data_IF_714325786740
#
_entry.id   IF_714325786740
#
_cell.length_a   1.000
_cell.length_b   1.000
_cell.length_c   1.000
_cell.angle_alpha   90.00
_cell.angle_beta   90.00
_cell.angle_gamma   90.00
#
_symmetry.space_group_name_H-M   'P 1'
#
loop_
_entity.id
_entity.type
_entity.pdbx_description
1 polymer ?
#
# COMPACT_ATOMS: atom_id res chain seq x y z
N UNK A 1 1.99 30.66 -10.28
CA UNK A 1 1.43 29.96 -9.21
C UNK A 1 2.27 30.25 -8.01
N UNK A 2 1.60 30.91 -6.53
CA UNK A 2 2.48 31.49 -5.65
C UNK A 2 3.24 30.22 -4.96
N UNK A 3 4.09 30.24 -4.63
CA UNK A 3 4.56 29.56 -3.68
C UNK A 3 5.33 30.69 -1.92
N UNK A 4 5.39 29.77 -1.40
CA UNK A 4 5.15 30.46 -0.18
C UNK A 4 6.15 29.34 0.99
N UNK A 5 7.35 30.26 1.44
CA UNK A 5 8.07 29.80 2.55
C UNK A 5 6.94 28.86 4.06
N UNK A 6 7.04 27.64 4.00
CA UNK A 6 6.65 26.99 5.01
C UNK A 6 7.53 27.18 6.50
N UNK A 7 7.26 28.19 7.27
CA UNK A 7 7.80 28.31 8.41
C UNK A 7 7.80 27.57 9.41
N UNK A 8 8.77 27.08 10.20
CA UNK A 8 8.70 26.33 11.56
C UNK A 8 8.03 27.23 12.42
N UNK A 9 7.07 27.01 13.40
CA UNK A 9 6.15 27.76 14.84
C UNK A 9 7.22 27.09 15.68
N UNK A 10 7.32 28.24 17.05
CA UNK A 10 7.72 27.73 17.84
C UNK A 10 7.03 26.73 18.91
N UNK A 11 5.68 26.71 18.67
CA UNK A 11 4.91 25.15 18.98
C UNK A 11 5.71 24.24 19.40
N UNK A 12 7.14 23.89 18.39
CA UNK A 12 7.70 22.91 18.64
C UNK A 12 9.21 22.71 19.72
N UNK A 13 9.25 23.87 20.14
CA UNK A 13 10.23 24.17 21.15
C UNK A 13 8.95 23.59 22.56
N UNK A 14 7.97 23.42 22.49
CA UNK A 14 6.72 23.31 23.50
C UNK A 14 6.77 22.09 24.49
N UNK A 15 7.05 21.91 25.47
CA UNK A 15 6.92 20.40 26.36
C UNK A 15 6.53 19.53 25.72
N UNK A 16 4.84 19.97 25.13
CA UNK A 16 3.99 18.85 24.78
C UNK A 16 4.46 18.51 23.15
N UNK A 17 4.74 19.56 22.40
CA UNK A 17 5.83 19.14 21.05
C UNK A 17 7.03 17.77 21.88
N UNK A 18 7.45 18.37 22.64
CA UNK A 18 9.19 17.41 22.97
C UNK A 18 7.93 15.86 23.40
N UNK A 19 7.29 15.98 24.39
CA UNK A 19 6.65 14.70 24.63
C UNK A 19 5.66 13.83 23.46
N UNK A 20 5.80 14.49 22.89
CA UNK A 20 4.61 13.90 21.86
C UNK A 20 6.15 13.42 20.87
N UNK A 21 6.96 13.70 20.40
CA UNK A 21 8.07 13.66 19.77
C UNK A 21 9.09 12.52 20.00
N UNK A 22 9.40 12.46 21.68
CA UNK A 22 10.08 11.29 22.95
C UNK A 22 8.86 9.99 22.26
N UNK A 23 7.97 9.94 22.01
CA UNK A 23 6.92 8.57 22.30
C UNK A 23 6.80 7.96 20.32
N UNK A 24 7.14 9.10 19.30
CA UNK A 24 7.12 8.86 18.28
C UNK A 24 7.94 8.51 17.37
N UNK A 25 9.06 9.22 18.02
CA UNK A 25 10.30 9.40 17.48
C UNK A 25 11.44 8.24 17.04
N UNK A 26 10.76 7.12 17.78
CA UNK A 26 12.12 6.11 17.90
C UNK A 26 12.13 5.22 16.50
N UNK A 27 13.39 5.08 15.93
CA UNK A 27 13.44 4.24 14.62
C UNK A 27 13.61 2.71 15.40
N UNK A 28 12.61 2.21 13.92
CA UNK A 28 13.32 0.66 13.85
C UNK A 28 13.90 0.12 12.93
N UNK A 29 14.79 -1.32 13.22
CA UNK A 29 14.69 -2.07 12.05
C UNK A 29 14.10 -3.07 11.57
N UNK A 30 13.82 -3.68 10.58
CA UNK A 30 12.87 -4.68 10.54
C UNK A 30 13.23 -6.37 10.22
N UNK A 31 13.20 -7.19 10.54
CA UNK A 31 13.90 -8.63 10.55
C UNK A 31 12.20 -9.09 9.97
N UNK A 32 12.77 -9.70 8.84
CA UNK A 32 11.59 -10.85 8.11
C UNK A 32 11.66 -12.65 8.72
N UNK A 33 10.73 -13.15 8.91
CA UNK A 33 10.95 -14.78 9.10
C UNK A 33 9.88 -15.36 8.27
N UNK A 34 10.45 -15.98 7.38
CA UNK A 34 9.53 -16.78 6.38
C UNK A 34 9.43 -18.36 6.78
N UNK A 35 8.13 -18.63 7.51
CA UNK A 35 7.68 -19.74 7.28
C UNK A 35 7.90 -20.85 5.73
N UNK A 36 8.52 -21.35 5.27
CA UNK A 36 8.25 -22.38 3.99
C UNK A 36 7.47 -22.95 4.01
N UNK A 37 7.36 -24.09 4.91
CA UNK A 37 5.82 -24.83 5.08
C UNK A 37 4.00 -24.02 5.03
N UNK A 38 4.46 -22.51 5.37
CA UNK A 38 3.06 -22.03 5.49
C UNK A 38 2.89 -21.49 3.62
N UNK A 39 3.74 -21.14 3.43
CA UNK A 39 4.08 -20.32 2.17
C UNK A 39 3.59 -21.88 0.94
N UNK A 40 4.08 -22.69 0.98
CA UNK A 40 3.55 -24.16 0.17
C UNK A 40 2.52 -24.38 0.23
N UNK A 41 1.63 -24.27 1.53
CA UNK A 41 0.31 -24.86 1.83
C UNK A 41 -0.42 -23.75 1.57
N UNK A 42 -0.23 -22.57 1.50
CA UNK A 42 -1.39 -21.66 1.36
C UNK A 42 -1.10 -21.27 -0.12
N UNK A 43 -0.19 -21.29 -1.02
CA UNK A 43 -0.09 -21.14 -2.52
C UNK A 43 -0.45 -22.35 -3.03
N UNK A 44 -0.76 -23.28 -2.35
CA UNK A 44 -1.15 -24.59 -3.18
C UNK A 44 -2.66 -24.38 -3.09
N UNK A 45 -3.09 -24.02 -2.55
CA UNK A 45 -5.16 -23.44 -1.76
C UNK A 45 -5.32 -22.52 -3.07
N UNK A 46 -4.44 -21.71 -3.05
CA UNK A 46 -4.86 -20.28 -3.44
C UNK A 46 -4.43 -20.99 -5.20
N UNK A 47 -3.58 -21.58 -5.81
CA UNK A 47 -3.28 -22.03 -7.07
C UNK A 47 -4.81 -23.04 -7.52
N UNK A 48 -4.86 -23.75 -6.48
CA UNK A 48 -5.98 -25.20 -7.24
C UNK A 48 -7.43 -23.95 -7.27
N UNK A 49 -7.52 -22.95 -6.25
CA UNK A 49 -9.40 -22.06 -6.90
C UNK A 49 -9.34 -21.52 -8.18
N UNK A 50 -7.83 -21.17 -8.81
CA UNK A 50 -7.60 -20.94 -10.31
C UNK A 50 -8.20 -22.04 -11.25
N UNK A 51 -9.73 -21.35 -12.15
CA UNK A 51 -9.94 -21.68 -13.38
C UNK A 51 -9.03 -21.00 -14.54
N UNK A 52 -8.41 -21.97 -15.37
CA UNK A 52 -7.63 -21.55 -16.31
C UNK A 52 -8.67 -22.00 -17.91
N UNK A 53 -8.91 -20.92 -18.69
CA UNK A 53 -9.60 -21.28 -19.74
C UNK A 53 -8.38 -21.73 -20.73
N UNK A 54 -8.90 -22.26 -21.49
CA UNK A 54 -7.99 -23.46 -22.99
C UNK A 54 -7.88 -21.99 -23.79
N UNK A 55 -6.59 -21.80 -24.49
CA UNK A 55 -5.95 -21.17 -25.63
C UNK A 55 -7.02 -21.14 -26.69
N UNK A 56 -8.02 -20.16 -27.14
CA UNK A 56 -8.99 -20.15 -28.38
C UNK A 56 -8.35 -18.86 -29.39
N UNK A 57 -7.61 -19.90 -30.66
CA UNK A 57 -7.63 -18.70 -31.74
C UNK A 57 -8.87 -18.70 -32.11
N UNK A 58 -8.95 -17.30 -32.22
CA UNK A 58 -10.20 -17.02 -33.61
C UNK A 58 -9.27 -16.74 -34.85
N UNK A 59 -9.94 -17.44 -35.81
CA UNK A 59 -9.42 -16.42 -37.00
C UNK A 59 -10.34 -16.13 -37.50
N UNK A 60 -10.17 -15.11 -38.12
CA UNK A 60 -11.16 -14.10 -39.35
C UNK A 60 -10.60 -14.59 -40.49
N UNK A 61 -10.95 -15.12 -41.58
CA UNK A 61 -10.69 -15.24 -42.69
C UNK A 61 -11.60 -14.10 -43.91
N UNK A 62 -11.36 -13.35 -43.91
CA UNK A 62 -11.74 -12.48 -45.37
C UNK A 62 -11.17 -12.73 -46.85
N UNK A 63 -12.43 -13.19 -47.64
CA UNK A 63 -12.34 -13.48 -49.17
C UNK A 63 -12.53 -12.03 -50.02
N UNK A 64 -11.12 -11.41 -50.96
CA UNK A 64 -11.58 -10.23 -51.20
C UNK A 64 -12.26 -10.29 -52.54
N UNK A 65 -13.06 -10.06 -53.32
CA UNK A 65 -13.58 -10.69 -54.91
C UNK A 65 -13.02 -9.47 -55.42
N UNK A 66 -12.25 -9.10 -56.71
CA UNK A 66 -11.89 -8.20 -57.66
C UNK A 66 -12.98 -8.28 -58.70
N UNK A 67 -13.38 -7.18 -59.05
CA UNK A 67 -13.79 -6.47 -60.44
C UNK A 67 -12.96 -6.90 -61.51
N UNK A 68 -13.34 -7.44 -62.85
CA UNK A 68 -12.67 -7.03 -64.39
C UNK A 68 -11.58 -5.87 -64.28
N UNK A 69 -11.75 -5.09 -63.58
CA UNK A 69 -11.64 -3.52 -63.85
C UNK A 69 -10.49 -3.31 -62.63
N UNK A 70 -9.89 -4.14 -61.95
CA UNK A 70 -9.12 -3.98 -60.49
C UNK A 70 -9.83 -3.13 -59.35
N UNK A 71 -11.66 -3.12 -59.68
CA UNK A 71 -12.24 -2.36 -58.07
C UNK A 71 -12.91 -3.60 -57.37
N UNK A 72 -12.50 -3.28 -56.15
CA UNK A 72 -12.63 -4.48 -55.08
C UNK A 72 -14.12 -3.94 -54.90
N UNK A 73 -15.15 -5.44 -55.50
CA UNK A 73 -16.50 -5.37 -55.69
C UNK A 73 -17.07 -6.07 -54.43
N UNK A 74 -17.00 -6.96 -53.69
CA UNK A 74 -17.34 -7.23 -52.33
C UNK A 74 -16.22 -8.08 -51.06
N UNK A 75 -15.97 -7.38 -49.78
CA UNK A 75 -15.45 -8.34 -48.71
C UNK A 75 -16.37 -8.81 -48.24
N UNK A 76 -16.13 -10.25 -48.22
CA UNK A 76 -16.51 -11.72 -47.59
C UNK A 76 -16.00 -11.94 -46.34
N UNK A 77 -16.48 -11.12 -45.37
CA UNK A 77 -16.04 -11.56 -43.84
C UNK A 77 -16.53 -12.86 -43.66
N UNK A 78 -15.60 -14.26 -43.58
CA UNK A 78 -16.63 -15.45 -43.46
C UNK A 78 -16.87 -15.23 -41.58
N UNK A 79 -17.34 -15.94 -40.85
CA UNK A 79 -17.86 -16.14 -39.39
C UNK A 79 -16.58 -16.71 -38.68
N UNK A 80 -16.12 -15.59 -37.49
CA UNK A 80 -15.14 -16.23 -37.11
C UNK A 80 -15.26 -17.38 -36.54
N UNK A 81 -14.31 -18.72 -37.12
CA UNK A 81 -14.53 -19.38 -36.40
C UNK A 81 -14.13 -19.82 -34.82
N UNK A 82 -15.03 -19.47 -34.03
CA UNK A 82 -14.84 -19.63 -32.40
C UNK A 82 -14.35 -21.18 -32.61
N UNK A 83 -12.84 -22.00 -32.40
CA UNK A 83 -13.08 -22.96 -32.26
C UNK A 83 -12.24 -24.23 -32.80
N UNK A 84 -11.17 -23.28 -34.18
CA UNK A 84 -10.09 -24.09 -34.72
C UNK A 84 -9.10 -24.37 -33.05
N UNK A 85 -9.01 -25.67 -32.72
CA UNK A 85 -8.00 -26.08 -31.75
C UNK A 85 -6.90 -26.53 -32.48
N UNK A 86 -6.07 -25.30 -32.71
CA UNK A 86 -5.03 -25.99 -33.65
C UNK A 86 -4.41 -26.81 -32.80
N UNK A 87 -3.92 -27.99 -33.29
CA UNK A 87 -3.18 -29.20 -32.46
C UNK A 87 -1.74 -28.13 -32.64
N UNK A 88 -1.45 -27.33 -31.66
CA UNK A 88 0.07 -27.72 -31.65
C UNK A 88 0.97 -27.80 -30.77
N UNK A 89 2.22 -28.24 -31.19
CA UNK A 89 2.81 -28.63 -29.92
C UNK A 89 3.40 -27.35 -28.89
N UNK A 90 3.01 -27.29 -28.36
CA UNK A 90 3.00 -26.13 -26.79
C UNK A 90 4.04 -26.47 -26.53
N UNK A 91 5.52 -25.86 -26.80
CA UNK A 91 6.60 -26.06 -25.83
C UNK A 91 6.20 -25.25 -24.63
N UNK A 92 6.33 -26.22 -23.54
CA UNK A 92 6.67 -25.68 -22.05
C UNK A 92 7.70 -25.40 -22.04
N UNK A 93 8.64 -24.26 -21.76
CA UNK A 93 9.51 -24.34 -21.42
C UNK A 93 9.82 -24.29 -19.55
N UNK A 94 10.91 -24.32 -19.09
CA UNK A 94 11.05 -23.90 -17.47
C UNK A 94 10.56 -23.77 -16.57
N UNK A 95 9.30 -24.28 -16.51
CA UNK A 95 8.34 -23.50 -15.21
C UNK A 95 8.52 -23.56 -13.74
N UNK A 96 9.73 -24.43 -13.46
CA UNK A 96 9.98 -24.00 -12.21
C UNK A 96 11.46 -22.75 -12.03
N UNK A 97 12.03 -22.89 -13.48
CA UNK A 97 13.59 -21.57 -13.42
C UNK A 97 12.24 -20.35 -13.46
N UNK A 98 11.43 -19.84 -14.25
CA UNK A 98 10.52 -19.22 -14.33
C UNK A 98 10.16 -18.70 -13.26
N UNK A 99 8.96 -19.46 -12.66
CA UNK A 99 8.48 -18.91 -11.78
C UNK A 99 9.48 -18.32 -10.27
N UNK A 100 10.39 -19.65 -9.84
CA UNK A 100 11.36 -19.26 -8.96
C UNK A 100 12.17 -17.53 -9.29
N UNK A 101 12.80 -17.63 -10.64
CA UNK A 101 13.18 -16.31 -10.85
C UNK A 101 12.13 -15.11 -10.91
N UNK A 102 11.13 -15.26 -11.17
CA UNK A 102 10.16 -14.56 -11.10
C UNK A 102 9.52 -14.13 -9.42
N UNK A 103 9.24 -15.34 -8.42
CA UNK A 103 9.08 -15.16 -7.34
C UNK A 103 9.74 -14.51 -6.57
N UNK A 104 11.19 -14.76 -6.26
CA UNK A 104 12.20 -15.08 -5.32
C UNK A 104 12.64 -16.02 -4.88
N UNK A 105 11.81 -16.93 -4.68
CA UNK A 105 11.73 -18.35 -4.26
C UNK A 105 12.63 -19.09 -4.73
N UNK A 106 13.23 -20.01 -3.47
CA UNK A 106 13.90 -20.97 -4.07
C UNK A 106 13.15 -22.22 -5.11
N UNK A 107 14.04 -22.93 -6.10
CA UNK A 107 13.56 -23.46 -6.92
C UNK A 107 13.13 -25.20 -5.89
N UNK A 108 13.46 -25.31 -5.55
CA UNK A 108 12.92 -26.47 -4.47
C UNK A 108 11.80 -26.40 -4.03
N UNK A 109 11.32 -24.84 -3.15
CA UNK A 109 9.93 -24.57 -2.46
C UNK A 109 8.90 -24.54 -4.25
N UNK A 110 9.70 -23.87 -4.93
CA UNK A 110 8.46 -23.98 -6.59
C UNK A 110 7.88 -26.27 -6.61
N UNK A 111 9.01 -26.49 -7.06
CA UNK A 111 8.99 -27.93 -7.02
C UNK A 111 7.63 -28.51 -5.69
N UNK A 112 8.01 -27.97 -4.16
CA UNK A 112 7.57 -28.40 -3.65
C UNK A 112 5.64 -27.71 -3.78
N UNK A 113 5.46 -26.84 -4.29
CA UNK A 113 4.24 -26.34 -4.26
C UNK A 113 3.90 -27.07 -5.28
N UNK A 114 4.30 -27.24 -6.64
CA UNK A 114 4.10 -27.65 -7.84
C UNK A 114 3.30 -29.23 -8.04
N UNK A 115 4.20 -29.48 -7.19
CA UNK A 115 4.09 -31.38 -6.68
C UNK A 115 3.04 -31.18 -5.96
N UNK A 116 2.20 -30.66 -4.93
CA UNK A 116 1.21 -30.61 -4.31
C UNK A 116 -0.03 -30.21 -4.89
N UNK A 117 -0.39 -29.13 -5.73
CA UNK A 117 -1.48 -28.85 -6.70
C UNK A 117 -2.06 -29.70 -7.14
N UNK A 118 -3.35 -29.75 -7.15
CA UNK A 118 -4.51 -30.75 -7.80
C UNK A 118 -4.57 -30.59 -9.11
N UNK A 119 -4.74 -29.05 -9.32
CA UNK A 119 -4.59 -28.60 -10.89
C UNK A 119 -3.60 -28.38 -11.55
N UNK A 120 -2.74 -29.13 -11.61
CA UNK A 120 -1.36 -29.29 -12.17
C UNK A 120 -1.66 -29.44 -14.46
N UNK A 121 -2.61 -30.22 -14.62
CA UNK A 121 -3.20 -30.74 -15.88
C UNK A 121 -3.34 -29.18 -16.12
N UNK A 122 -4.07 -28.34 -16.00
CA UNK A 122 -4.49 -26.94 -16.40
C UNK A 122 -3.10 -26.33 -17.04
N UNK A 123 -1.94 -26.70 -16.56
CA UNK A 123 -1.18 -26.17 -17.23
C UNK A 123 -0.59 -26.75 -18.92
N UNK A 124 -0.83 -27.79 -19.23
CA UNK A 124 -0.91 -28.16 -20.57
C UNK A 124 -1.77 -27.74 -21.68
N UNK A 125 -2.83 -27.36 -20.91
CA UNK A 125 -4.15 -26.56 -21.85
C UNK A 125 -3.70 -25.09 -22.01
N UNK A 126 -3.06 -24.33 -21.18
CA UNK A 126 -2.54 -23.33 -21.26
C UNK A 126 -1.40 -22.83 -20.78
N UNK A 127 -0.80 -23.13 -20.65
CA UNK A 127 0.83 -23.43 -20.20
C UNK A 127 1.30 -21.91 -19.62
N UNK A 128 0.97 -20.63 -20.55
CA UNK A 128 1.62 -19.27 -20.47
C UNK A 128 0.83 -18.79 -19.40
N UNK A 129 -0.53 -18.84 -19.26
CA UNK A 129 -1.89 -18.57 -18.30
C UNK A 129 -1.35 -18.96 -16.78
N UNK A 130 -1.84 -20.40 -16.90
CA UNK A 130 -0.98 -21.57 -15.85
C UNK A 130 0.39 -21.19 -15.20
N UNK A 131 1.36 -20.10 -15.48
CA UNK A 131 2.88 -19.93 -14.98
C UNK A 131 2.47 -18.64 -14.76
N UNK A 132 1.83 -17.65 -15.24
CA UNK A 132 1.61 -16.49 -15.20
C UNK A 132 0.39 -16.22 -13.69
N UNK A 133 -0.54 -16.83 -13.70
CA UNK A 133 -1.33 -16.96 -12.13
C UNK A 133 -0.59 -17.62 -11.15
N UNK A 134 0.38 -18.47 -11.66
CA UNK A 134 1.05 -19.65 -10.42
C UNK A 134 1.85 -18.14 -9.83
N UNK A 135 2.87 -17.14 -10.40
CA UNK A 135 3.39 -16.32 -10.20
C UNK A 135 3.11 -15.09 -9.11
N UNK A 136 2.07 -15.14 -9.66
CA UNK A 136 0.77 -13.75 -9.32
C UNK A 136 0.70 -14.20 -7.61
N UNK A 137 0.07 -15.81 -7.70
CA UNK A 137 -0.74 -16.56 -6.68
C UNK A 137 0.72 -16.62 -5.56
N UNK A 138 1.56 -16.71 -6.00
CA UNK A 138 3.12 -17.06 -4.90
C UNK A 138 3.70 -15.75 -4.41
N UNK A 139 3.27 -14.92 -5.41
CA UNK A 139 4.01 -13.89 -4.92
C UNK A 139 2.92 -12.59 -4.26
N UNK A 140 1.94 -13.25 -4.69
CA UNK A 140 0.77 -12.31 -3.42
C UNK A 140 0.58 -12.97 -2.16
N UNK A 141 0.55 -14.29 -1.79
CA UNK A 141 0.95 -15.10 -0.48
C UNK A 141 2.44 -14.96 -0.23
N UNK A 142 3.69 -14.79 -0.63
CA UNK A 142 4.71 -14.61 -0.04
C UNK A 142 4.85 -13.23 0.74
N UNK A 143 4.08 -12.58 -0.44
CA UNK A 143 3.83 -11.02 0.21
C UNK A 143 3.08 -10.69 1.86
N UNK A 144 1.99 -11.40 1.70
CA UNK A 144 1.10 -11.11 2.77
C UNK A 144 1.77 -12.35 3.79
N UNK A 145 2.28 -13.62 3.75
CA UNK A 145 2.83 -14.30 4.68
C UNK A 145 3.79 -12.93 5.30
N UNK A 146 5.07 -12.53 4.51
CA UNK A 146 6.40 -11.37 5.38
C UNK A 146 5.55 -10.64 5.94
N UNK A 147 4.29 -9.97 5.21
CA UNK A 147 3.95 -8.56 6.36
C UNK A 147 2.90 -9.56 7.37
N UNK A 148 2.36 -10.18 7.05
CA UNK A 148 1.61 -10.39 8.25
C UNK A 148 1.78 -11.72 9.40
N UNK A 149 2.70 -12.76 8.95
CA UNK A 149 3.37 -13.48 10.03
C UNK A 149 5.00 -12.62 10.36
N UNK A 150 5.72 -13.21 9.23
CA UNK A 150 7.03 -12.73 9.45
C UNK A 150 7.61 -11.51 9.60
N UNK A 151 7.16 -10.72 9.72
CA UNK A 151 7.58 -9.26 10.04
C UNK A 151 7.59 -8.17 11.32
N UNK A 152 8.83 -8.79 11.54
CA UNK A 152 9.13 -8.02 13.23
C UNK A 152 9.80 -6.84 13.42
N UNK A 153 9.53 -5.85 13.55
CA UNK A 153 10.45 -4.51 13.99
C UNK A 153 10.98 -4.71 15.23
N UNK A 154 12.24 -4.00 15.63
CA UNK A 154 12.86 -3.98 16.73
C UNK A 154 13.36 -2.08 16.69
N UNK A 155 13.29 -1.57 17.88
CA UNK A 155 13.76 -0.16 18.06
C UNK A 155 15.07 -0.64 17.99
N UNK A 156 15.72 0.38 17.35
CA UNK A 156 17.23 1.09 16.94
C UNK A 156 18.31 1.40 18.20
N UNK A 157 17.43 2.60 19.15
CA UNK A 157 17.94 3.26 20.28
C UNK A 157 18.24 4.53 19.52
N UNK A 158 18.01 4.49 17.73
CA UNK A 158 18.19 5.71 17.63
C UNK A 158 16.45 6.73 17.00
N UNK A 159 16.94 8.06 17.43
CA UNK A 159 15.44 8.72 16.62
C UNK A 159 15.59 9.79 15.86
N UNK A 160 14.52 10.23 14.93
CA UNK A 160 14.22 11.10 14.40
C UNK A 160 14.40 12.39 14.82
N UNK A 161 15.96 13.00 14.33
CA UNK A 161 16.13 14.47 15.03
C UNK A 161 14.94 15.53 14.55
N UNK A 162 14.42 16.30 15.49
CA UNK A 162 13.37 17.33 15.09
C UNK A 162 14.09 18.29 13.99
N UNK A 163 15.44 19.01 13.86
CA UNK A 163 16.03 19.50 13.45
C UNK A 163 16.40 19.62 12.56
N UNK A 164 16.68 18.18 12.03
CA UNK A 164 16.70 17.40 10.38
C UNK A 164 15.43 17.43 9.84
N UNK A 165 14.22 17.32 10.20
CA UNK A 165 12.72 17.05 9.63
C UNK A 165 12.09 17.96 9.43
N UNK A 166 12.44 19.06 10.46
CA UNK A 166 11.80 20.07 10.76
C UNK A 166 12.45 21.63 10.28
N UNK A 167 12.86 21.33 9.09
CA UNK A 167 13.04 22.39 7.93
C UNK A 167 12.30 23.40 7.54
N UNK A 168 12.76 24.50 7.17
CA UNK A 168 11.67 25.54 6.25
C UNK A 168 11.77 24.89 4.72
N UNK A 169 10.52 24.86 4.29
CA UNK A 169 10.17 24.21 3.10
C UNK A 169 9.23 24.90 2.23
N UNK A 170 9.63 25.12 0.72
CA UNK A 170 8.66 25.52 0.01
C UNK A 170 7.35 25.38 0.09
N UNK A 171 6.10 25.59 -0.16
CA UNK A 171 4.58 25.18 -0.20
C UNK A 171 3.31 25.55 -1.30
N UNK A 172 2.85 24.88 -2.16
CA UNK A 172 2.16 25.72 -3.22
C UNK A 172 1.17 26.19 -1.96
N UNK A 173 0.83 27.54 -2.37
CA UNK A 173 -0.20 28.11 -1.69
C UNK A 173 -1.42 27.33 -1.77
N UNK A 174 -1.95 27.63 -3.23
CA UNK A 174 -3.25 26.74 -3.24
C UNK A 174 -3.27 25.17 -2.73
N UNK A 175 -2.48 24.82 -2.21
CA UNK A 175 -1.97 22.88 -1.45
C UNK A 175 -1.96 23.11 -0.21
N UNK A 176 -2.14 24.36 0.44
CA UNK A 176 -1.90 24.04 1.89
C UNK A 176 -2.69 25.26 2.50
N UNK A 177 -3.28 25.06 4.23
CA UNK A 177 -3.79 26.05 4.72
C UNK A 177 -3.42 27.07 5.44
N UNK A 178 -4.00 27.95 6.07
CA UNK A 178 -3.26 27.85 7.09
C UNK A 178 -3.11 27.29 8.82
N UNK A 179 -2.22 26.71 9.21
CA UNK A 179 -1.92 25.99 10.36
C UNK A 179 -2.45 26.19 12.10
N UNK A 180 -2.52 27.74 12.17
CA UNK A 180 -3.04 28.20 13.37
C UNK A 180 -1.88 28.12 14.43
N UNK A 181 -1.69 28.22 15.68
CA UNK A 181 -1.49 28.51 17.20
C UNK A 181 -0.91 26.91 16.94
N UNK A 182 -2.38 25.91 16.82
CA UNK A 182 -1.91 24.27 17.40
C UNK A 182 -0.77 23.37 16.13
N UNK A 183 -0.82 24.16 14.89
CA UNK A 183 -0.15 23.27 13.87
C UNK A 183 1.86 23.46 14.04
N UNK A 184 2.43 22.46 13.58
CA UNK A 184 4.13 22.61 13.85
C UNK A 184 4.33 23.85 13.07
N UNK A 185 3.49 23.88 11.80
CA UNK A 185 4.19 25.00 10.54
C UNK A 185 2.85 26.12 10.62
N UNK A 186 3.51 27.18 9.71
CA UNK A 186 2.35 28.04 9.38
C UNK A 186 1.45 28.01 8.41
N UNK A 187 2.31 27.08 7.60
CA UNK A 187 0.91 26.84 6.29
C UNK A 187 1.22 24.98 6.81
N UNK A 188 0.09 23.92 6.73
CA UNK A 188 -0.83 22.85 6.14
C UNK A 188 -0.48 22.29 5.21
N UNK A 189 0.50 21.44 4.40
CA UNK A 189 -0.30 20.85 2.84
C UNK A 189 -1.17 19.66 3.11
N UNK A 190 -1.61 19.42 1.97
CA UNK A 190 -3.06 18.57 2.14
C UNK A 190 -2.69 17.46 -0.13
N UNK A 191 -2.73 16.95 0.08
CA UNK A 191 -2.68 16.27 -1.08
C UNK A 191 -3.97 15.58 -1.63
N UNK A 192 -5.34 15.63 -0.41
CA UNK A 192 -6.60 15.71 -0.74
C UNK A 192 -7.69 16.70 -0.29
N UNK A 193 -8.50 17.02 -0.58
CA UNK A 193 -9.73 17.40 -0.55
C UNK A 193 -10.11 17.03 1.23
N UNK A 194 -10.18 15.56 1.56
CA UNK A 194 -10.20 15.00 2.66
C UNK A 194 -9.75 15.60 3.88
N UNK A 195 -8.12 15.73 3.77
CA UNK A 195 -7.10 16.18 4.18
C UNK A 195 -7.34 17.56 4.47
N UNK A 196 -7.09 17.92 3.54
CA UNK A 196 -7.63 19.66 3.81
C UNK A 196 -9.36 19.92 5.16
N UNK A 197 -9.66 19.01 4.75
CA UNK A 197 -11.11 19.11 5.82
C UNK A 197 -10.43 18.23 7.40
N UNK A 198 -10.13 17.43 7.15
CA UNK A 198 -9.06 16.98 8.49
C UNK A 198 -8.42 17.97 9.05
N UNK A 199 -7.74 18.72 8.67
CA UNK A 199 -6.45 19.65 8.97
C UNK A 199 -7.70 20.87 9.28
N UNK A 200 -8.59 21.61 8.54
CA UNK A 200 -9.64 22.20 9.48
C UNK A 200 -10.46 22.05 10.70
N UNK A 201 -10.73 20.69 10.68
CA UNK A 201 -11.48 20.08 11.54
C UNK A 201 -10.21 19.88 13.03
N UNK A 202 -9.02 19.68 12.70
CA UNK A 202 -7.84 19.88 13.57
C UNK A 202 -7.77 21.57 14.15
N UNK A 203 -7.74 22.15 13.65
CA UNK A 203 -7.33 23.39 13.92
C UNK A 203 -8.70 23.91 14.83
N UNK A 204 -10.13 23.78 14.32
CA UNK A 204 -11.55 24.01 15.20
C UNK A 204 -11.48 23.17 16.17
N UNK A 205 -10.52 22.15 16.33
CA UNK A 205 -11.04 21.34 18.12
C UNK A 205 -10.49 21.98 18.79
N UNK A 206 -11.17 22.08 20.27
CA UNK A 206 -10.44 22.32 21.34
C UNK A 206 -9.62 21.81 22.31
N UNK A 207 -9.97 19.89 21.72
CA UNK A 207 -9.62 18.87 22.34
C UNK A 207 -7.97 18.89 21.65
N UNK A 208 -7.64 18.98 20.55
CA UNK A 208 -6.39 19.38 19.60
C UNK A 208 -5.53 20.13 20.52
N UNK A 209 -4.65 19.70 21.27
CA UNK A 209 -3.36 20.67 22.10
C UNK A 209 -2.59 21.50 20.77
N UNK A 210 -2.16 19.95 19.95
CA UNK A 210 -0.60 20.35 18.82
C UNK A 210 -1.02 19.11 18.05
N UNK A 211 -1.08 19.64 16.68
CA UNK A 211 -1.02 18.43 15.61
C UNK A 211 0.54 18.87 14.20
N UNK A 212 0.76 18.22 13.92
CA UNK A 212 1.76 18.30 12.87
C UNK A 212 1.63 17.00 11.63
N UNK A 213 1.33 17.33 10.00
CA UNK A 213 1.53 17.10 9.16
C UNK A 213 3.22 16.63 9.33
N UNK A 214 3.01 14.48 9.71
CA UNK A 214 4.41 14.53 9.39
C UNK A 214 5.38 14.88 7.76
N UNK A 215 6.80 15.39 8.33
CA UNK A 215 7.67 15.64 7.01
C UNK A 215 7.93 14.32 6.65
N UNK A 216 8.25 14.69 4.88
CA UNK A 216 8.62 13.58 4.15
C UNK A 216 9.83 13.14 4.29
N UNK A 217 11.00 13.42 5.60
CA UNK A 217 12.09 12.58 5.68
C UNK A 217 11.21 11.68 7.28
N UNK A 218 10.43 11.75 7.55
CA UNK A 218 10.10 10.73 8.52
C UNK A 218 9.48 9.54 8.19
N UNK A 219 10.33 8.57 7.97
CA UNK A 219 10.34 7.59 6.57
C UNK A 219 10.46 6.33 7.67
N UNK A 220 9.37 5.53 7.28
CA UNK A 220 9.42 4.24 8.16
C UNK A 220 9.97 3.22 7.14
N UNK A 221 10.69 2.46 7.22
CA UNK A 221 11.39 0.85 6.42
C UNK A 221 10.48 0.19 6.54
N UNK A 222 10.25 -0.43 5.01
CA UNK A 222 9.49 -1.38 5.06
C UNK A 222 10.33 -2.21 3.82
N UNK A 223 9.57 -3.43 3.70
CA UNK A 223 9.93 -4.50 2.89
C UNK A 223 9.16 -4.09 1.71
N UNK A 224 9.02 -3.04 1.17
CA UNK A 224 8.32 -2.61 0.34
C UNK A 224 8.44 -1.05 -0.06
N UNK A 225 9.35 -0.56 0.61
CA UNK A 225 10.08 0.64 0.24
C UNK A 225 9.47 1.42 1.32
N UNK A 226 9.77 2.76 1.31
CA UNK A 226 9.22 3.78 2.68
C UNK A 226 7.96 3.74 2.61
N UNK A 227 7.51 3.97 3.87
CA UNK A 227 6.41 4.49 4.66
C UNK A 227 6.51 5.69 5.12
N UNK A 228 5.16 6.78 4.58
CA UNK A 228 5.60 8.25 5.70
C UNK A 228 3.74 8.07 6.01
N UNK A 229 4.03 8.08 7.30
CA UNK A 229 2.19 8.48 7.84
C UNK A 229 1.86 9.58 7.63
N UNK A 230 0.65 10.10 7.89
CA UNK A 230 0.02 11.53 7.93
C UNK A 230 0.57 12.21 9.05
N UNK A 231 -0.11 11.82 10.43
CA UNK A 231 -0.21 12.82 11.23
C UNK A 231 0.25 12.25 12.28
N UNK A 232 0.85 13.49 13.05
CA UNK A 232 0.93 13.19 14.30
C UNK A 232 -0.12 14.61 16.09
N UNK A 233 -0.92 13.80 16.25
CA UNK A 233 -1.59 14.92 17.16
C UNK A 233 -1.61 14.57 18.20
N UNK A 234 -1.30 15.57 19.27
CA UNK A 234 -1.39 15.82 20.59
C UNK A 234 -2.85 15.76 21.29
N UNK A 235 -4.10 14.78 21.57
CA UNK A 235 -5.22 15.15 21.76
C UNK A 235 -5.53 14.96 23.52
N UNK A 236 -6.26 15.76 23.93
CA UNK A 236 -6.68 15.59 25.01
C UNK A 236 -8.58 16.13 25.56
N UNK A 237 -9.07 14.81 26.05
CA UNK A 237 -10.56 14.40 26.04
C UNK A 237 -10.87 15.88 27.38
N UNK A 238 -10.24 16.76 27.99
CA UNK A 238 -10.71 17.44 28.42
C UNK A 238 -9.15 18.34 28.51
N UNK A 239 -10.07 19.57 27.22
CA UNK A 239 -9.13 20.73 27.10
C UNK A 239 -8.88 21.61 28.16
N UNK A 240 -9.86 21.65 29.07
CA UNK A 240 -10.22 22.76 30.01
C UNK A 240 -9.45 22.68 31.53
N UNK A 241 -8.64 21.33 31.34
CA UNK A 241 -8.47 20.59 32.60
C UNK A 241 -6.53 21.43 32.90
N UNK A 242 -6.01 21.95 33.73
CA UNK A 242 -4.75 22.30 33.40
C UNK A 242 -3.94 20.96 33.90
N UNK A 243 -3.03 20.10 33.52
CA UNK A 243 -2.55 19.22 33.75
C UNK A 243 -3.33 17.95 33.23
N UNK A 244 -4.97 18.39 32.52
CA UNK A 244 -5.36 16.94 32.02
C UNK A 244 -4.80 15.81 31.30
N UNK A 245 -5.28 14.91 31.27
CA UNK A 245 -4.87 13.31 30.27
C UNK A 245 -4.42 14.29 29.03
N UNK A 246 -3.40 13.53 28.34
CA UNK A 246 -3.25 13.93 26.65
C UNK A 246 -3.02 12.36 26.19
N UNK A 247 -3.10 12.22 25.25
CA UNK A 247 -2.89 11.50 24.22
C UNK A 247 -2.37 11.55 23.02
N UNK A 248 -1.12 10.76 23.11
CA UNK A 248 -0.15 11.03 21.61
C UNK A 248 -0.38 9.96 20.60
N UNK A 249 -0.56 10.57 19.16
CA UNK A 249 -1.65 9.61 18.18
C UNK A 249 -1.01 10.09 16.71
N UNK A 250 -0.33 9.16 16.36
CA UNK A 250 -0.13 8.94 14.78
C UNK A 250 -1.06 8.58 14.29
N UNK A 251 -1.61 9.21 12.98
CA UNK A 251 -2.71 8.40 12.25
C UNK A 251 -2.32 8.96 10.40
N UNK A 252 -3.10 7.94 10.05
CA UNK A 252 -3.06 7.65 8.74
C UNK A 252 -4.00 8.10 8.20
N UNK A 253 -4.44 8.86 7.17
CA UNK A 253 -6.00 9.41 6.99
C UNK A 253 -6.31 8.53 5.62
N UNK A 254 -7.44 8.25 5.38
CA UNK A 254 -8.03 7.42 4.44
C UNK A 254 -9.31 7.63 4.40
N UNK A 255 -9.86 8.94 3.26
CA UNK A 255 -11.03 9.40 3.24
C UNK A 255 -12.45 8.70 1.30
N UNK A 256 -13.10 9.28 2.32
CA UNK A 256 -13.82 8.45 1.03
C UNK A 256 -13.82 7.41 0.51
N UNK A 257 -13.67 6.17 1.08
CA UNK A 257 -12.98 4.74 0.59
C UNK A 257 -14.63 4.32 1.61
N UNK A 258 -15.65 3.33 0.51
CA UNK A 258 -16.57 2.73 1.45
C UNK A 258 -15.67 1.19 2.08
N UNK A 259 -14.78 0.99 1.64
CA UNK A 259 -13.96 -0.17 2.57
C UNK A 259 -12.15 -0.03 1.99
N UNK A 260 -11.43 0.93 2.46
CA UNK A 260 -10.04 0.94 1.90
C UNK A 260 -9.44 -0.04 2.09
N UNK A 261 -9.70 -1.10 2.55
CA UNK A 261 -8.81 -2.69 2.74
C UNK A 261 -8.64 -3.52 1.57
N UNK A 262 -10.36 -2.93 0.78
CA UNK A 262 -10.33 -3.62 -0.75
C UNK A 262 -10.10 -2.92 -1.50
N UNK A 263 -10.35 -1.23 -1.58
CA UNK A 263 -9.93 -0.89 -2.88
C UNK A 263 -8.83 0.31 -2.90
N UNK A 264 -7.85 -0.14 -1.87
CA UNK A 264 -6.26 0.56 -1.97
C UNK A 264 -5.51 -1.20 -2.72
N UNK A 265 -4.47 -0.63 -3.98
CA UNK A 265 -3.88 -1.12 -3.56
C UNK A 265 -2.97 -2.12 -3.01
N UNK A 266 -2.65 -3.12 -3.37
CA UNK A 266 -2.30 -4.14 -2.52
C UNK A 266 -0.65 -3.47 -1.36
N UNK A 267 -0.13 -3.01 -2.06
CA UNK A 267 1.05 -2.67 -1.89
C UNK A 267 1.34 -1.18 -0.86
N UNK A 268 0.22 -0.73 -0.79
CA UNK A 268 -0.45 0.78 0.12
C UNK A 268 -0.76 -0.38 1.36
N UNK A 269 -2.05 -0.76 1.00
CA UNK A 269 -2.09 -1.75 1.84
C UNK A 269 -1.11 -2.08 2.99
N UNK A 270 -0.51 -2.93 2.42
CA UNK A 270 0.55 -3.09 3.22
C UNK A 270 1.79 -2.60 3.89
N UNK A 271 1.89 -1.54 3.31
CA UNK A 271 2.68 -0.56 4.06
C UNK A 271 2.28 -0.08 5.30
N UNK A 272 0.71 -0.13 4.96
CA UNK A 272 0.35 1.10 6.31
C UNK A 272 0.15 -0.20 7.15
N UNK A 273 0.03 -1.60 7.01
CA UNK A 273 0.00 -2.35 8.04
C UNK A 273 1.80 -2.74 8.54
N UNK A 274 2.81 -2.54 8.00
CA UNK A 274 4.00 -2.21 8.13
C UNK A 274 4.02 -1.22 9.63
N UNK A 275 3.44 0.31 8.91
CA UNK A 275 3.27 1.30 9.98
C UNK A 275 2.85 0.87 11.08
N UNK A 276 1.92 0.41 11.11
CA UNK A 276 1.49 -0.29 12.83
C UNK A 276 2.05 -1.32 13.54
N UNK A 277 2.76 -1.99 12.75
CA UNK A 277 3.87 -2.86 13.74
C UNK A 277 4.99 -2.11 13.70
N UNK A 278 5.44 -1.40 13.23
CA UNK A 278 6.49 -0.12 13.67
C UNK A 278 6.16 0.52 15.05
N UNK A 279 4.98 1.25 14.95
CA UNK A 279 4.59 1.86 16.63
C UNK A 279 4.08 0.83 17.33
N UNK A 280 3.58 -0.28 16.92
CA UNK A 280 3.69 -1.05 17.87
C UNK A 280 4.86 -1.37 18.63
N UNK A 281 6.03 -1.27 17.75
CA UNK A 281 7.09 -1.93 18.45
C UNK A 281 7.57 -0.67 19.23
N UNK A 282 7.43 0.47 19.08
CA UNK A 282 7.96 1.67 19.94
C UNK A 282 6.59 2.16 20.92
N UNK A 283 5.38 1.10 21.08
CA UNK A 283 4.68 1.22 21.90
C UNK A 283 3.75 2.69 21.94
N UNK A 284 3.76 3.42 20.59
CA UNK A 284 3.04 4.45 20.35
C UNK A 284 1.35 3.99 19.47
N UNK A 285 0.54 4.93 19.69
CA UNK A 285 -0.95 4.99 19.72
C UNK A 285 -0.98 5.18 17.81
N UNK A 286 -0.85 3.88 16.95
CA UNK A 286 -0.98 4.49 15.39
C UNK A 286 -2.12 3.92 14.44
N UNK A 287 -3.62 4.67 14.46
CA UNK A 287 -4.64 4.22 13.82
C UNK A 287 -4.66 4.70 12.61
N UNK A 288 -5.64 3.89 11.73
CA UNK A 288 -6.67 4.60 10.99
C UNK A 288 -7.76 5.33 10.75
N UNK A 289 -7.36 6.93 10.27
CA UNK A 289 -8.82 7.72 10.25
C UNK A 289 -9.53 7.56 8.95
N UNK A 290 -11.07 7.29 9.04
CA UNK A 290 -11.62 7.32 8.06
C UNK A 290 -12.57 8.41 7.89
N UNK A 291 -12.99 9.59 9.08
CA UNK A 291 -13.48 10.78 9.17
C UNK A 291 -12.98 11.88 9.44
N UNK A 292 -13.21 12.96 8.57
CA UNK A 292 -12.87 14.08 8.57
C UNK A 292 -13.11 15.02 9.87
N UNK A 293 -14.32 14.75 10.50
CA UNK A 293 -14.89 15.37 11.73
C UNK A 293 -14.44 15.03 13.02
N UNK A 294 -13.45 13.76 12.98
CA UNK A 294 -12.85 13.48 14.41
C UNK A 294 -13.43 12.92 15.34
N UNK A 295 -14.06 12.31 14.76
CA UNK A 295 -15.57 11.56 15.92
C UNK A 295 -14.59 10.20 15.96
N UNK A 296 -13.60 9.27 15.05
CA UNK A 296 -12.76 8.43 15.04
C UNK A 296 -11.12 8.42 15.29
N UNK A 297 -10.88 9.54 15.62
CA UNK A 297 -9.19 9.88 16.18
C UNK A 297 -8.75 9.19 17.16
N UNK A 298 -9.95 9.23 17.98
CA UNK A 298 -9.34 8.37 19.23
C UNK A 298 -10.70 6.83 19.54
N UNK A 299 -10.05 6.19 19.32
CA UNK A 299 -10.99 4.54 20.07
C UNK A 299 -11.48 4.93 21.58
N UNK A 300 -13.45 4.87 21.43
CA UNK A 300 -13.77 4.95 22.56
C UNK A 300 -13.90 3.24 22.95
N UNK A 301 -13.78 3.37 24.06
CA UNK A 301 -13.70 1.64 24.91
C UNK A 301 -15.24 1.23 25.00
#
# INVERSE_FOLDING_TARGET
MRVTKNTLRRCIESEVFKALWERISARTRYSIELKTDLLVTQAVEEINKRDISNLVVTVDKVTIDFGEDGEVKTIYAGSPVAGARIKRDIRIGNVVDRVARETGITRKTVLEILSRVENLDLLFGNPEEYIRSAIVVVRGVLNDLLINDGLKYVPTGDAWEVDLLFTDFEVLERKSIVGGEKSAFDRVPYDSEGERKFAESLIASPNVKLFTKLPRGFRVDTPLGVYIPDWAIVWSPNPAQVGGEKLYLVRETKFGYKDWKKELPQAELQKIFCGRRHFAAIKADFDIVEQVDLRDLVRRD
#
